data_IF_747315528673
#
_entry.id   IF_747315528673
#
_cell.length_a   1.000
_cell.length_b   1.000
_cell.length_c   1.000
_cell.angle_alpha   90.00
_cell.angle_beta   90.00
_cell.angle_gamma   90.00
#
_symmetry.space_group_name_H-M   'P 1'
#
loop_
_entity.id
_entity.type
_entity.pdbx_description
1 polymer ?
#
# COMPACT_ATOMS: atom_id res chain seq x y z
N UNK A 1 -21.47 -1.33 -3.50
CA UNK A 1 -20.53 -1.73 -1.93
C UNK A 1 -19.33 -1.25 -1.86
N UNK A 2 -19.07 -0.93 -0.53
CA UNK A 2 -17.93 -0.25 -1.06
C UNK A 2 -16.74 -1.20 -0.67
N UNK A 3 -15.22 -0.36 -1.00
CA UNK A 3 -14.26 -1.46 -1.08
C UNK A 3 -13.51 -0.85 -0.43
N UNK A 4 -12.40 -1.56 0.80
CA UNK A 4 -11.05 -0.57 1.20
C UNK A 4 -10.20 -1.52 1.57
N UNK A 5 -9.14 -1.41 0.45
CA UNK A 5 -8.21 -2.45 0.06
C UNK A 5 -6.96 -1.97 0.84
N UNK A 6 -6.31 -2.59 2.18
CA UNK A 6 -5.28 -2.09 2.65
C UNK A 6 -4.30 -2.61 2.75
N UNK A 7 -2.70 -2.68 2.33
CA UNK A 7 -2.06 -3.81 2.17
C UNK A 7 -0.60 -2.90 3.13
N UNK A 8 -0.45 -3.47 4.60
CA UNK A 8 1.01 -2.62 4.95
C UNK A 8 1.94 -3.57 4.49
N UNK A 9 3.28 -3.20 3.88
CA UNK A 9 4.44 -3.99 3.30
C UNK A 9 5.19 -5.03 4.56
N UNK A 10 5.34 -6.17 4.62
CA UNK A 10 6.24 -6.74 5.50
C UNK A 10 5.25 -6.74 7.16
N UNK A 11 4.11 -6.68 6.84
CA UNK A 11 3.66 -6.61 8.50
C UNK A 11 3.22 -8.51 8.26
N UNK A 12 4.06 -8.90 9.32
CA UNK A 12 3.78 -10.30 10.18
C UNK A 12 2.75 -10.28 10.66
N UNK A 13 1.99 -11.67 10.67
CA UNK A 13 0.72 -11.95 11.30
C UNK A 13 1.29 -12.56 13.08
N UNK A 14 1.86 -12.79 13.28
CA UNK A 14 2.59 -12.58 14.60
C UNK A 14 3.53 -11.20 15.51
N UNK A 15 2.57 -10.11 14.78
CA UNK A 15 2.99 -9.51 15.22
C UNK A 15 1.73 -8.63 15.80
N UNK A 16 0.41 -9.38 15.51
CA UNK A 16 -0.93 -9.39 15.69
C UNK A 16 -1.24 -9.35 17.32
N UNK A 17 -1.91 -8.97 17.91
CA UNK A 17 -2.88 -9.26 19.11
C UNK A 17 -3.82 -10.37 18.94
N UNK A 18 -4.47 -10.03 17.68
CA UNK A 18 -5.59 -10.97 17.10
C UNK A 18 -4.86 -12.68 16.64
N UNK A 19 -3.78 -12.60 16.31
CA UNK A 19 -3.13 -13.50 16.17
C UNK A 19 -2.27 -14.25 17.09
N UNK A 20 -2.50 -13.28 18.62
CA UNK A 20 -1.76 -14.31 19.85
C UNK A 20 -0.50 -13.69 19.90
N UNK A 21 -0.18 -12.83 19.37
CA UNK A 21 0.88 -11.88 20.22
C UNK A 21 0.61 -11.05 21.50
N UNK A 22 1.53 -10.96 22.12
CA UNK A 22 1.48 -10.19 23.52
C UNK A 22 1.83 -9.44 24.16
N UNK A 23 3.13 -9.00 23.47
CA UNK A 23 4.29 -7.66 23.64
C UNK A 23 3.99 -6.55 22.44
N UNK A 24 3.11 -6.85 21.45
CA UNK A 24 2.79 -5.87 20.14
C UNK A 24 1.48 -5.29 20.71
N UNK A 25 1.10 -4.07 21.12
CA UNK A 25 0.01 -3.68 21.04
C UNK A 25 -0.51 -3.12 19.67
N UNK A 26 -1.50 -3.97 19.15
CA UNK A 26 -2.74 -3.17 17.41
C UNK A 26 -4.21 -3.24 18.36
N UNK A 27 -4.27 -2.70 18.94
CA UNK A 27 -5.87 -2.75 19.60
C UNK A 27 -6.79 -2.46 18.67
N UNK A 28 -6.72 -1.45 17.44
CA UNK A 28 -7.80 -1.23 16.81
C UNK A 28 -7.83 -2.31 15.56
N UNK A 29 -6.81 -2.94 15.60
CA UNK A 29 -6.78 -4.01 14.20
C UNK A 29 -7.52 -5.50 15.03
N UNK A 30 -6.98 -5.26 16.56
CA UNK A 30 -7.55 -6.54 16.99
C UNK A 30 -9.34 -6.02 17.13
N UNK A 31 -9.37 -5.10 17.40
CA UNK A 31 -11.37 -4.54 17.26
C UNK A 31 -11.94 -5.08 15.97
N UNK A 32 -11.12 -4.50 15.32
CA UNK A 32 -11.46 -5.33 13.98
C UNK A 32 -11.77 -6.54 13.36
N UNK A 33 -10.40 -7.13 13.87
CA UNK A 33 -10.72 -8.25 13.52
C UNK A 33 -11.57 -9.47 14.48
N UNK A 34 -12.15 -8.67 16.04
CA UNK A 34 -12.99 -9.67 16.73
C UNK A 34 -14.61 -9.53 15.59
N UNK A 35 -14.94 -8.75 15.14
CA UNK A 35 -16.16 -8.65 13.85
C UNK A 35 -15.96 -8.83 12.56
N UNK A 36 -14.55 -9.19 12.12
CA UNK A 36 -14.37 -9.98 10.71
C UNK A 36 -13.98 -11.36 10.48
N UNK A 37 -13.80 -11.45 9.11
CA UNK A 37 -13.04 -12.97 8.70
C UNK A 37 -11.82 -12.84 9.14
N UNK A 38 -10.83 -13.87 9.79
CA UNK A 38 -9.74 -13.84 9.78
C UNK A 38 -9.23 -15.28 9.63
N UNK A 39 -7.84 -14.87 8.85
CA UNK A 39 -7.85 -16.45 7.83
C UNK A 39 -6.65 -16.57 8.38
N UNK A 40 -6.65 -17.99 8.74
CA UNK A 40 -5.38 -18.38 9.72
C UNK A 40 -4.47 -19.22 8.43
N UNK A 41 -4.83 -19.48 7.24
CA UNK A 41 -3.99 -20.02 6.14
C UNK A 41 -4.07 -18.65 5.20
N UNK A 42 -3.50 -17.85 5.06
CA UNK A 42 -3.40 -17.20 4.06
C UNK A 42 -1.61 -17.49 3.25
N UNK A 43 -1.96 -17.52 2.27
CA UNK A 43 -0.37 -17.50 1.01
C UNK A 43 -0.28 -16.34 0.50
N UNK A 44 1.04 -15.91 0.33
CA UNK A 44 0.89 -15.19 -1.11
C UNK A 44 1.33 -15.92 -2.33
N UNK A 45 1.00 -15.29 -3.55
CA UNK A 45 1.12 -16.33 -5.03
C UNK A 45 2.82 -15.80 -5.42
N UNK A 46 3.32 -14.69 -5.28
CA UNK A 46 3.88 -14.10 -5.88
C UNK A 46 4.83 -13.66 -4.68
N UNK A 47 6.26 -13.44 -4.89
CA UNK A 47 7.14 -12.15 -4.06
C UNK A 47 8.47 -12.03 -4.65
N UNK A 48 8.99 -10.91 -4.43
CA UNK A 48 8.80 -9.54 -3.63
C UNK A 48 7.72 -8.60 -3.83
N UNK A 49 7.68 -7.84 -3.00
CA UNK A 49 7.20 -6.44 -3.29
C UNK A 49 6.20 -6.49 -4.78
N UNK A 50 6.88 -6.29 -6.06
CA UNK A 50 6.22 -5.86 -7.07
C UNK A 50 5.57 -7.33 -7.76
N UNK A 51 6.20 -8.14 -7.59
CA UNK A 51 4.80 -9.49 -8.39
C UNK A 51 4.05 -9.52 -7.28
N UNK A 52 4.11 -9.45 -6.02
CA UNK A 52 2.81 -9.38 -5.05
C UNK A 52 1.82 -8.23 -5.51
N UNK A 53 2.51 -7.02 -5.99
CA UNK A 53 1.48 -5.67 -6.10
C UNK A 53 0.78 -6.27 -7.96
N UNK A 54 1.49 -6.90 -8.30
CA UNK A 54 0.97 -7.42 -9.71
C UNK A 54 0.17 -8.39 -9.62
N UNK A 55 0.07 -9.11 -8.41
CA UNK A 55 -1.13 -10.24 -8.18
C UNK A 55 -2.53 -9.35 -7.94
N UNK A 56 -2.33 -8.54 -6.91
CA UNK A 56 -3.45 -7.54 -6.72
C UNK A 56 -4.03 -7.17 -7.56
N UNK A 57 -3.12 -6.38 -8.24
CA UNK A 57 -3.48 -5.26 -9.14
C UNK A 57 -4.39 -6.24 -10.39
N UNK A 58 -3.94 -7.47 -11.08
CA UNK A 58 -4.26 -8.30 -11.79
C UNK A 58 -4.77 -9.50 -11.25
N UNK A 59 -5.33 -10.02 -9.97
CA UNK A 59 -5.83 -11.38 -9.80
C UNK A 59 -4.69 -12.50 -10.42
N UNK A 60 -4.01 -12.05 -11.14
CA UNK A 60 -3.39 -13.37 -11.86
C UNK A 60 -2.30 -13.55 -11.06
N UNK A 61 -1.17 -14.75 -11.04
CA UNK A 61 0.02 -15.14 -10.92
C UNK A 61 1.29 -14.39 -11.39
N UNK A 62 1.35 -13.41 -10.71
CA UNK A 62 2.30 -12.31 -11.84
C UNK A 62 3.60 -13.30 -12.02
N UNK A 63 4.11 -13.75 -11.20
CA UNK A 63 5.57 -14.71 -11.83
C UNK A 63 5.08 -15.77 -12.45
N UNK A 64 4.52 -15.83 -13.29
CA UNK A 64 4.63 -16.95 -14.29
C UNK A 64 4.60 -15.91 -15.62
N UNK A 65 4.33 -14.77 -15.79
CA UNK A 65 4.57 -13.46 -16.66
C UNK A 65 5.38 -12.65 -16.52
N UNK A 66 6.29 -11.86 -15.32
CA UNK A 66 6.70 -10.58 -15.07
C UNK A 66 7.92 -10.95 -13.83
N UNK A 67 8.68 -10.48 -13.91
CA UNK A 67 9.24 -9.97 -12.56
C UNK A 67 9.37 -8.47 -11.93
N UNK A 68 10.03 -8.24 -11.48
CA UNK A 68 10.33 -7.29 -10.96
C UNK A 68 10.69 -5.92 -11.77
N UNK A 69 9.31 -5.82 -12.73
CA UNK A 69 9.08 -4.69 -13.39
C UNK A 69 7.93 -3.76 -13.63
N UNK A 70 7.44 -2.48 -14.40
CA UNK A 70 6.33 -2.33 -14.88
C UNK A 70 5.26 -3.52 -14.90
N UNK A 71 4.20 -2.78 -14.52
CA UNK A 71 2.97 -3.73 -15.09
C UNK A 71 2.89 -3.52 -16.36
N UNK A 72 2.88 -5.11 -16.95
CA UNK A 72 2.65 -4.64 -18.50
C UNK A 72 1.50 -4.10 -18.99
N UNK A 73 1.76 -3.33 -20.31
CA UNK A 73 0.37 -2.31 -20.59
C UNK A 73 -0.30 -3.39 -21.16
N UNK A 74 -0.78 -4.40 -21.33
CA UNK A 74 -1.05 -5.45 -21.62
C UNK A 74 -2.33 -6.43 -20.67
N UNK A 75 -2.22 -5.61 -19.50
CA UNK A 75 -2.91 -6.12 -18.29
C UNK A 75 -4.09 -5.62 -17.99
N UNK A 76 -5.02 -6.14 -17.21
CA UNK A 76 -6.25 -5.35 -17.03
C UNK A 76 -6.31 -5.38 -15.70
N UNK A 77 -6.29 -4.21 -14.67
CA UNK A 77 -6.54 -4.04 -13.58
C UNK A 77 -8.05 -4.35 -12.94
N UNK A 78 -7.56 -4.45 -11.30
CA UNK A 78 -9.31 -4.69 -10.98
C UNK A 78 -9.80 -3.39 -10.53
N UNK A 79 -8.69 -2.04 -10.62
CA UNK A 79 -9.18 -0.27 -10.65
C UNK A 79 -10.07 -0.43 -12.27
N UNK A 80 -9.37 -0.76 -13.10
CA UNK A 80 -10.20 -0.75 -14.99
C UNK A 80 -11.46 -1.35 -14.68
N UNK A 81 -11.43 -2.53 -14.34
CA UNK A 81 -12.96 -3.47 -13.84
C UNK A 81 -13.85 -2.79 -12.93
N UNK A 82 -13.49 -2.34 -12.18
CA UNK A 82 -14.46 -1.82 -10.86
C UNK A 82 -14.33 -0.02 -11.34
N UNK A 83 -14.08 0.39 -11.95
CA UNK A 83 -14.26 2.22 -12.61
C UNK A 83 -14.94 1.94 -13.76
N UNK A 84 -14.69 0.60 -14.81
CA UNK A 84 -15.76 0.38 -15.57
C UNK A 84 -16.84 -0.31 -15.29
N UNK A 85 -17.58 -0.23 -14.04
CA UNK A 85 -18.75 -0.47 -13.50
C UNK A 85 -19.17 0.27 -12.96
N UNK A 86 -18.76 1.71 -12.84
CA UNK A 86 -18.90 3.24 -11.96
C UNK A 86 -18.66 3.28 -10.30
N UNK A 87 -17.62 2.45 -10.12
CA UNK A 87 -16.91 2.49 -9.13
C UNK A 87 -16.12 3.99 -9.36
N UNK A 88 -16.42 4.54 -7.60
CA UNK A 88 -15.07 5.95 -7.81
C UNK A 88 -13.57 5.41 -7.64
N UNK A 89 -13.05 4.83 -7.92
CA UNK A 89 -11.31 4.33 -7.29
C UNK A 89 -10.41 5.59 -7.43
N UNK A 90 -9.91 5.31 -5.75
CA UNK A 90 -8.58 5.71 -5.05
C UNK A 90 -7.37 4.89 -5.07
N UNK A 91 -6.41 5.22 -5.19
CA UNK A 91 -5.12 5.13 -4.28
C UNK A 91 -4.51 6.04 -3.93
N UNK A 92 -4.08 5.36 -2.47
CA UNK A 92 -3.22 6.55 -1.63
C UNK A 92 -2.03 5.75 -1.33
N UNK A 93 -0.94 6.03 -1.71
CA UNK A 93 0.46 5.23 -1.48
C UNK A 93 1.64 5.49 -1.33
N UNK A 94 2.88 5.62 -0.05
CA UNK A 94 3.70 5.69 0.16
C UNK A 94 5.38 5.08 -0.13
N UNK A 95 4.73 4.15 -1.43
CA UNK A 95 5.51 3.09 -1.86
C UNK A 95 6.14 3.70 -3.30
N UNK A 96 7.02 5.11 -3.57
CA UNK A 96 7.34 5.61 -5.00
C UNK A 96 7.75 4.74 -5.75
N UNK A 97 8.77 4.18 -5.61
CA UNK A 97 9.79 3.11 -6.05
C UNK A 97 8.92 2.22 -7.26
N UNK A 98 7.97 1.83 -6.50
CA UNK A 98 6.86 0.65 -6.87
C UNK A 98 5.74 0.94 -7.60
N UNK A 99 5.10 2.10 -7.33
CA UNK A 99 4.06 2.68 -7.85
C UNK A 99 3.96 3.97 -8.51
N UNK A 100 5.68 4.44 -8.68
CA UNK A 100 5.50 5.70 -9.78
C UNK A 100 4.81 5.28 -10.77
N UNK A 101 4.45 6.63 -11.80
CA UNK A 101 3.58 6.62 -13.11
C UNK A 101 4.07 6.07 -14.39
N UNK A 102 5.76 5.70 -14.19
CA UNK A 102 6.03 4.87 -15.10
C UNK A 102 5.75 3.58 -14.70
N UNK A 103 5.59 3.17 -14.03
CA UNK A 103 4.88 1.37 -13.25
C UNK A 103 3.77 0.73 -13.82
N UNK A 104 3.06 1.55 -14.37
CA UNK A 104 1.57 1.24 -14.55
C UNK A 104 0.62 1.04 -13.79
N UNK A 105 0.79 1.51 -12.05
CA UNK A 105 0.17 0.74 -10.96
C UNK A 105 -0.71 1.58 -11.20
N UNK A 106 -0.96 2.92 -11.69
CA UNK A 106 -2.13 3.65 -11.39
C UNK A 106 -2.80 3.11 -12.14
N UNK A 107 -3.08 2.71 -13.20
CA UNK A 107 -4.03 1.99 -14.14
C UNK A 107 -5.65 1.86 -13.79
N UNK A 108 -6.39 2.56 -14.00
CA UNK A 108 -7.65 1.92 -13.86
C UNK A 108 -8.05 3.36 -12.46
N UNK A 109 -7.12 4.05 -11.79
CA UNK A 109 -7.32 4.80 -10.95
C UNK A 109 -7.90 6.17 -11.33
N UNK A 110 -8.80 6.61 -10.95
CA UNK A 110 -9.65 7.89 -11.07
C UNK A 110 -8.80 8.88 -10.42
N UNK A 111 -8.02 8.60 -8.95
CA UNK A 111 -7.53 9.65 -8.26
C UNK A 111 -6.14 8.63 -7.90
N UNK A 112 -4.79 9.14 -8.10
CA UNK A 112 -3.67 8.57 -7.48
C UNK A 112 -2.69 9.19 -7.10
N UNK A 113 -3.07 9.06 -5.49
CA UNK A 113 -2.09 9.83 -4.41
C UNK A 113 -0.80 9.15 -3.86
N UNK A 114 0.38 9.52 -4.42
CA UNK A 114 1.35 9.21 -4.14
C UNK A 114 2.40 10.40 -2.80
N UNK A 115 2.39 9.46 -1.69
CA UNK A 115 3.00 10.40 -0.52
C UNK A 115 4.70 10.11 -1.00
N UNK A 116 5.58 11.18 -0.77
CA UNK A 116 6.95 10.73 -1.50
C UNK A 116 7.42 9.53 -1.01
N UNK A 117 7.34 9.26 0.57
CA UNK A 117 7.74 8.42 1.04
C UNK A 117 9.47 8.47 1.60
N UNK A 118 10.20 7.98 1.34
CA UNK A 118 11.48 7.58 1.89
C UNK A 118 12.15 8.29 0.94
N UNK A 119 11.70 7.76 -0.60
CA UNK A 119 12.19 8.67 -1.96
C UNK A 119 12.48 10.09 -1.73
N UNK A 120 11.52 11.16 -1.24
CA UNK A 120 11.05 12.72 -1.47
C UNK A 120 12.85 12.80 -0.62
N UNK A 121 12.86 11.96 0.24
CA UNK A 121 14.19 12.65 0.94
C UNK A 121 15.24 12.43 0.32
N UNK A 122 15.69 11.88 -0.75
CA UNK A 122 16.82 12.09 -1.33
C UNK A 122 16.78 12.94 -2.71
N UNK A 123 17.67 13.60 -2.50
CA UNK A 123 18.57 14.52 -4.37
C UNK A 123 18.92 13.23 -5.54
N UNK A 124 18.34 13.42 -6.26
CA UNK A 124 18.18 12.73 -7.33
C UNK A 124 19.79 11.89 -7.50
N UNK A 125 20.45 12.52 -7.05
CA UNK A 125 22.25 12.30 -7.28
C UNK A 125 22.60 11.91 -6.06
N UNK A 126 21.75 11.36 -5.07
CA UNK A 126 21.80 10.27 -4.02
C UNK A 126 21.01 8.66 -3.78
N UNK A 127 20.68 8.87 -4.90
CA UNK A 127 19.53 7.41 -5.30
C UNK A 127 20.32 5.76 -5.41
N UNK A 128 21.91 7.10 -5.51
CA UNK A 128 22.92 5.39 -5.51
C UNK A 128 23.99 5.10 -4.45
N UNK A 129 23.41 6.07 -3.41
CA UNK A 129 24.68 5.54 -1.95
C UNK A 129 23.77 5.39 -0.62
N UNK A 130 23.05 4.28 -0.82
CA UNK A 130 21.77 3.76 -0.40
C UNK A 130 21.21 3.80 1.54
N UNK A 131 22.88 4.33 2.60
CA UNK A 131 22.12 3.45 3.71
C UNK A 131 22.25 4.41 4.80
N UNK A 132 23.11 5.33 4.97
CA UNK A 132 24.12 5.94 5.89
C UNK A 132 22.81 7.34 5.88
N UNK A 133 22.26 7.98 5.16
CA UNK A 133 21.80 9.22 4.94
C UNK A 133 19.94 9.20 5.37
N UNK A 134 19.41 8.15 5.52
CA UNK A 134 18.09 7.52 5.75
C UNK A 134 17.97 7.91 7.35
N UNK A 135 18.74 7.62 7.82
CA UNK A 135 18.95 7.82 9.50
C UNK A 135 18.87 9.12 9.46
N UNK A 136 19.70 10.26 8.97
CA UNK A 136 19.33 11.48 9.45
C UNK A 136 18.24 12.23 8.81
N UNK A 137 17.42 11.36 7.94
CA UNK A 137 16.19 11.75 7.79
C UNK A 137 14.87 11.76 9.03
N UNK A 138 15.06 10.41 9.17
CA UNK A 138 14.44 10.03 10.61
C UNK A 138 14.41 10.63 11.57
N UNK A 139 15.69 11.63 12.03
CA UNK A 139 16.21 12.11 13.35
C UNK A 139 15.81 13.38 13.03
N UNK A 140 14.93 14.07 11.80
CA UNK A 140 13.70 14.81 11.71
C UNK A 140 12.10 14.84 12.11
N UNK A 141 11.90 13.74 12.47
CA UNK A 141 10.40 13.32 12.79
C UNK A 141 10.76 13.52 14.10
N UNK A 142 9.69 14.81 14.81
CA UNK A 142 9.21 14.89 16.17
C UNK A 142 8.00 14.04 16.73
N UNK A 143 7.30 14.03 15.43
CA UNK A 143 5.78 13.41 15.97
C UNK A 143 5.07 12.13 15.19
N UNK A 144 4.40 11.47 15.72
CA UNK A 144 4.19 10.17 15.00
C UNK A 144 3.37 10.53 13.43
N UNK A 145 3.01 11.98 13.16
CA UNK A 145 2.15 12.56 12.10
C UNK A 145 3.59 12.97 10.87
N UNK A 146 4.66 13.03 11.57
CA UNK A 146 5.74 13.39 10.79
C UNK A 146 6.15 11.93 9.84
N UNK A 147 5.77 10.47 9.99
CA UNK A 147 6.17 9.53 9.37
C UNK A 147 4.86 9.74 8.04
N UNK A 148 5.67 8.82 7.36
CA UNK A 148 4.98 8.83 5.55
C UNK A 148 3.47 7.81 5.82
N UNK A 149 3.83 6.43 6.31
CA UNK A 149 2.15 5.83 6.64
C UNK A 149 0.96 6.55 7.55
N UNK A 150 1.20 7.22 8.41
CA UNK A 150 0.22 7.86 9.38
C UNK A 150 -0.44 9.61 8.02
N UNK A 151 0.66 9.80 6.75
CA UNK A 151 0.49 10.57 6.27
C UNK A 151 -0.54 10.20 5.45
N UNK A 152 -0.30 9.12 4.96
CA UNK A 152 -0.70 8.11 4.08
C UNK A 152 -2.41 7.66 4.56
N UNK A 153 -2.57 7.80 5.79
CA UNK A 153 -4.00 7.20 5.87
C UNK A 153 -4.79 8.63 6.49
N UNK A 154 -4.39 9.47 6.41
CA UNK A 154 -4.85 10.86 6.72
C UNK A 154 -4.93 11.23 5.32
N UNK A 155 -4.54 10.89 3.75
CA UNK A 155 -5.12 11.52 3.12
C UNK A 155 -5.82 10.37 2.43
N UNK A 156 -6.10 9.47 2.75
CA UNK A 156 -7.04 8.00 2.66
C UNK A 156 -8.23 8.58 3.76
N UNK A 157 -8.26 9.13 4.79
CA UNK A 157 -9.50 9.62 5.51
C UNK A 157 -10.06 10.42 5.13
N UNK A 158 -9.21 11.49 4.52
CA UNK A 158 -9.89 13.03 3.87
C UNK A 158 -10.30 12.88 2.56
N UNK A 159 -9.87 11.83 1.83
CA UNK A 159 -10.27 10.82 0.70
C UNK A 159 -11.40 10.38 1.11
N UNK A 160 -12.09 9.63 1.76
CA UNK A 160 -13.04 8.86 2.35
C UNK A 160 -14.34 9.66 3.13
N UNK A 161 -13.71 10.91 3.50
CA UNK A 161 -14.44 12.15 4.22
C UNK A 161 -15.32 12.44 2.89
N UNK A 162 -14.84 12.46 1.75
CA UNK A 162 -15.58 13.41 0.42
C UNK A 162 -16.25 12.30 -0.17
N UNK A 163 -16.16 10.98 -0.15
CA UNK A 163 -16.52 10.24 -1.35
C UNK A 163 -16.84 9.04 -0.68
N UNK A 164 -17.30 9.05 0.61
CA UNK A 164 -17.95 8.11 1.53
C UNK A 164 -19.78 8.11 1.18
N UNK A 165 -20.00 8.16 0.46
CA UNK A 165 -21.32 8.29 -0.34
C UNK A 165 -21.48 7.68 -1.22
N UNK A 166 -20.34 7.47 -2.36
CA UNK A 166 -20.47 6.89 -3.35
C UNK A 166 -20.21 5.13 -3.48
N UNK A 167 -20.35 4.81 -4.32
CA UNK A 167 -19.70 3.07 -4.78
C UNK A 167 -18.19 3.44 -4.90
N UNK A 168 -16.76 3.20 -4.48
CA UNK A 168 -16.10 3.25 -4.37
C UNK A 168 -14.85 2.08 -4.26
N UNK A 169 -13.84 1.96 -4.68
CA UNK A 169 -12.84 1.30 -4.21
C UNK A 169 -11.61 1.99 -3.96
N UNK A 170 -11.12 2.33 -2.80
CA UNK A 170 -9.81 2.83 -2.42
C UNK A 170 -9.05 1.76 -1.75
N UNK A 171 -7.75 1.90 -2.20
CA UNK A 171 -6.42 0.85 -2.34
C UNK A 171 -5.62 2.03 -1.45
N UNK A 172 -5.06 1.36 -0.57
CA UNK A 172 -4.46 2.04 0.53
C UNK A 172 -3.10 1.33 0.55
N UNK A 173 -1.63 1.57 0.60
CA UNK A 173 -0.34 1.20 0.66
C UNK A 173 0.98 1.44 1.11
N UNK A 174 0.70 1.26 2.47
CA UNK A 174 1.74 2.24 3.17
C UNK A 174 3.07 0.99 3.23
N UNK A 175 4.09 1.82 3.07
CA UNK A 175 5.63 1.04 2.97
C UNK A 175 5.64 0.44 4.57
N UNK A 176 5.70 0.97 5.49
CA UNK A 176 5.32 0.39 6.83
C UNK A 176 4.46 -0.46 7.00
N UNK A 177 5.34 -1.59 7.81
CA UNK A 177 5.92 -1.60 8.98
C UNK A 177 7.68 -2.08 8.38
N UNK A 178 7.58 -1.96 6.34
CA UNK A 178 8.53 -2.47 5.89
C UNK A 178 10.00 -1.77 6.82
N UNK A 179 11.43 -2.35 6.53
CA UNK A 179 12.89 -1.88 7.22
C UNK A 179 12.97 -0.61 6.16
N UNK A 180 13.39 -0.07 6.80
CA UNK A 180 14.33 1.28 6.07
C UNK A 180 15.34 1.30 5.09
#
# INVERSE_FOLDING_TARGET
>A
MNVIWIVADTFRSDHLGAYGNKTIRTPTLDALASRSVRFERHYIASFPTMPTRADHATGRWSMSFMGWEPLPEGQTTLAEILAGVGYHTAAVTDTPFYLRGDMNYDKGFQSFFMHPGQDAQFPEEMLHTHRHESQDIRAAWRHESDRNAPQTFVRASEWLQRHYKEDFFLYVDPWDPHEP
#
